data_IF_031886317013
#
_entry.id   IF_031886317013
#
_cell.length_a   1.000
_cell.length_b   1.000
_cell.length_c   1.000
_cell.angle_alpha   90.00
_cell.angle_beta   90.00
_cell.angle_gamma   90.00
#
_symmetry.space_group_name_H-M   'P 1'
#
loop_
_entity.id
_entity.type
_entity.pdbx_description
1 polymer ?
#
# COMPACT_ATOMS: atom_id res chain seq x y z
N UNK A 1 -7.47 -55.20 -10.90
CA UNK A 1 -6.09 -55.05 -11.01
C UNK A 1 -5.96 -56.87 -11.73
N UNK A 2 -5.41 -57.15 -12.41
CA UNK A 2 -5.10 -58.73 -12.81
C UNK A 2 -3.70 -59.16 -11.96
N UNK A 3 -3.91 -60.25 -12.61
CA UNK A 3 -2.05 -61.35 -12.08
C UNK A 3 -1.04 -60.58 -12.63
N UNK A 4 -1.01 -60.64 -14.16
CA UNK A 4 0.36 -60.07 -14.99
C UNK A 4 0.42 -58.40 -14.69
N UNK A 5 -0.40 -57.46 -14.14
CA UNK A 5 -0.51 -56.42 -14.00
C UNK A 5 0.24 -56.14 -12.68
N UNK A 6 -0.27 -57.01 -11.93
CA UNK A 6 0.43 -56.91 -10.33
C UNK A 6 1.83 -57.98 -10.03
N UNK A 7 2.19 -58.53 -10.89
CA UNK A 7 3.64 -59.31 -11.31
C UNK A 7 4.40 -58.33 -12.02
N UNK A 8 4.34 -57.28 -12.25
CA UNK A 8 4.94 -56.26 -13.10
C UNK A 8 5.38 -55.13 -12.05
N UNK A 9 4.27 -54.87 -11.18
CA UNK A 9 4.54 -54.09 -10.14
C UNK A 9 4.80 -54.15 -8.72
N UNK A 10 5.04 -55.44 -8.57
CA UNK A 10 4.88 -56.03 -7.25
C UNK A 10 6.46 -55.54 -6.34
N UNK A 11 7.46 -55.38 -7.31
CA UNK A 11 8.89 -54.99 -7.01
C UNK A 11 8.50 -53.30 -5.88
N UNK A 12 8.11 -52.54 -7.45
CA UNK A 12 7.70 -51.03 -6.61
C UNK A 12 6.91 -50.95 -5.75
N UNK A 13 5.57 -51.48 -5.44
CA UNK A 13 4.88 -51.77 -4.11
C UNK A 13 6.09 -52.06 -2.99
N UNK A 14 6.59 -53.30 -3.57
CA UNK A 14 7.68 -53.43 -2.03
C UNK A 14 8.42 -52.74 -1.65
N UNK A 15 8.87 -51.60 -2.59
CA UNK A 15 9.98 -50.81 -2.02
C UNK A 15 8.94 -49.33 -1.56
N UNK A 16 7.85 -49.41 -1.90
CA UNK A 16 7.14 -48.11 -1.62
C UNK A 16 7.11 -46.76 -2.52
N UNK A 17 7.83 -47.43 -3.88
CA UNK A 17 7.75 -46.54 -5.41
C UNK A 17 6.22 -46.14 -6.58
N UNK A 18 5.44 -46.74 -5.54
CA UNK A 18 3.80 -46.83 -6.25
C UNK A 18 2.91 -45.93 -5.83
N UNK A 19 2.07 -45.16 -6.42
CA UNK A 19 0.96 -44.31 -6.44
C UNK A 19 -0.05 -44.88 -5.32
N UNK A 20 -0.85 -44.34 -4.39
CA UNK A 20 -2.07 -44.63 -3.21
C UNK A 20 -2.61 -45.59 -4.13
N UNK A 21 -3.27 -45.06 -4.91
CA UNK A 21 -4.19 -45.48 -6.20
C UNK A 21 -4.07 -47.34 -6.19
N UNK A 22 -2.74 -47.43 -7.08
CA UNK A 22 -2.12 -48.63 -7.39
C UNK A 22 -2.01 -49.14 -6.09
N UNK A 23 -1.54 -48.75 -5.18
CA UNK A 23 -1.36 -49.40 -3.88
C UNK A 23 -2.41 -50.45 -2.94
N UNK A 24 -3.40 -50.08 -3.47
CA UNK A 24 -4.97 -50.04 -2.83
C UNK A 24 -5.40 -50.98 -4.01
N UNK A 25 -5.24 -50.80 -4.88
CA UNK A 25 -6.04 -52.00 -5.75
C UNK A 25 -4.51 -53.69 -5.46
N UNK A 26 -3.23 -53.25 -5.45
CA UNK A 26 -2.63 -54.19 -5.19
C UNK A 26 -3.12 -55.21 -3.91
N UNK A 27 -3.42 -53.99 -2.46
CA UNK A 27 -3.65 -54.69 -1.61
C UNK A 27 -5.11 -55.42 -1.59
N UNK A 28 -6.41 -55.27 -2.46
CA UNK A 28 -7.46 -55.99 -2.92
C UNK A 28 -7.13 -56.68 -3.58
N UNK A 29 -5.90 -56.63 -4.25
CA UNK A 29 -5.96 -58.15 -5.16
C UNK A 29 -4.97 -59.18 -4.38
N UNK A 30 -3.95 -59.00 -3.28
CA UNK A 30 -3.39 -60.18 -2.35
C UNK A 30 -4.18 -60.63 -1.84
N UNK A 31 -5.50 -59.58 -1.01
CA UNK A 31 -6.20 -60.48 -0.07
C UNK A 31 -7.42 -61.92 -0.98
N UNK A 32 -7.34 -61.23 -2.44
CA UNK A 32 -8.57 -62.28 -3.52
C UNK A 32 -7.35 -63.55 -3.98
N UNK A 33 -6.37 -63.20 -4.32
CA UNK A 33 -5.24 -64.56 -5.20
C UNK A 33 -4.55 -64.98 -4.01
N UNK A 34 -4.77 -66.11 -3.66
CA UNK A 34 -3.70 -66.89 -2.94
C UNK A 34 -2.37 -67.00 -3.88
N UNK A 35 -2.48 -67.27 -4.98
CA UNK A 35 -1.36 -67.28 -5.98
C UNK A 35 -0.33 -65.67 -5.65
N UNK A 36 -0.78 -64.50 -5.92
CA UNK A 36 -0.14 -63.72 -6.09
C UNK A 36 0.48 -63.13 -4.74
N UNK A 37 -0.52 -63.75 -3.51
CA UNK A 37 -0.16 -63.38 -2.27
C UNK A 37 1.15 -64.56 -2.44
N UNK A 38 1.31 -65.80 -2.09
CA UNK A 38 2.39 -66.71 -2.01
C UNK A 38 3.83 -66.15 -3.56
N UNK A 39 3.81 -65.26 -4.07
CA UNK A 39 4.49 -64.43 -4.91
C UNK A 39 5.25 -63.30 -4.19
N UNK A 40 4.53 -62.51 -3.37
CA UNK A 40 4.53 -61.45 -2.57
C UNK A 40 5.85 -61.85 -0.87
N UNK A 41 4.74 -62.91 -0.66
CA UNK A 41 5.86 -63.91 0.47
C UNK A 41 7.47 -64.17 0.08
N UNK A 42 7.35 -64.96 -1.34
CA UNK A 42 8.64 -65.27 -1.88
C UNK A 42 9.55 -64.31 -1.85
N UNK A 43 8.99 -62.89 -2.08
CA UNK A 43 10.15 -61.47 -2.19
C UNK A 43 10.10 -61.26 -0.73
N UNK A 44 9.25 -60.65 -0.17
CA UNK A 44 9.53 -60.86 1.18
C UNK A 44 10.47 -61.67 1.82
N UNK A 45 10.55 -63.29 1.43
CA UNK A 45 11.78 -63.89 2.24
C UNK A 45 12.91 -63.97 1.72
N UNK A 46 12.96 -63.30 0.32
CA UNK A 46 13.97 -63.05 -0.79
C UNK A 46 14.91 -61.92 0.24
N UNK A 47 13.99 -60.87 0.37
CA UNK A 47 14.77 -59.77 0.69
C UNK A 47 14.89 -60.13 2.31
N UNK A 48 14.41 -60.67 3.37
CA UNK A 48 14.66 -61.18 4.49
C UNK A 48 16.38 -62.22 4.48
N UNK A 49 16.52 -63.22 3.73
CA UNK A 49 17.47 -63.58 3.02
C UNK A 49 19.00 -62.57 2.95
N UNK A 50 18.63 -62.13 2.07
CA UNK A 50 19.68 -60.58 1.62
C UNK A 50 20.36 -60.00 2.42
N UNK A 51 19.12 -59.40 3.17
CA UNK A 51 19.86 -58.65 4.47
C UNK A 51 20.24 -59.33 5.52
N UNK A 52 20.20 -60.80 5.87
CA UNK A 52 20.90 -61.18 6.75
C UNK A 52 22.20 -61.75 5.89
N UNK A 53 22.21 -62.50 5.03
CA UNK A 53 23.66 -62.29 4.34
C UNK A 53 24.16 -61.33 4.11
N UNK A 54 23.96 -60.25 3.46
CA UNK A 54 24.13 -59.09 3.54
C UNK A 54 25.46 -58.35 4.41
N UNK A 55 26.69 -58.03 4.15
CA UNK A 55 27.27 -57.21 5.12
C UNK A 55 26.98 -56.03 5.63
N UNK A 56 26.54 -55.98 7.10
CA UNK A 56 26.15 -54.97 7.49
C UNK A 56 26.89 -53.27 7.94
N UNK A 57 26.97 -52.18 7.76
CA UNK A 57 28.05 -51.55 7.74
C UNK A 57 27.33 -50.49 9.02
N UNK A 58 27.88 -50.72 10.33
CA UNK A 58 27.28 -49.70 11.05
C UNK A 58 27.96 -48.37 10.89
N UNK A 59 26.55 -47.35 10.47
CA UNK A 59 27.18 -45.69 10.39
C UNK A 59 27.72 -45.51 11.86
N UNK A 60 28.92 -44.37 11.07
CA UNK A 60 29.60 -43.96 12.11
C UNK A 60 29.05 -43.23 13.05
N UNK A 61 29.34 -42.94 14.63
CA UNK A 61 28.51 -41.70 15.52
C UNK A 61 28.62 -40.71 14.97
N UNK A 62 29.31 -40.09 14.44
CA UNK A 62 28.91 -39.09 13.94
C UNK A 62 27.63 -38.86 12.78
N UNK A 63 27.91 -39.58 11.94
CA UNK A 63 26.98 -39.76 11.07
C UNK A 63 25.59 -39.49 11.74
N UNK A 64 25.56 -40.79 12.78
CA UNK A 64 24.01 -40.50 13.71
C UNK A 64 23.52 -39.66 14.44
N UNK A 65 24.84 -38.99 14.18
CA UNK A 65 24.49 -37.29 15.43
C UNK A 65 23.89 -36.40 14.61
N UNK A 66 24.12 -36.83 13.18
CA UNK A 66 23.96 -35.03 12.01
C UNK A 66 22.46 -36.06 11.68
N UNK A 67 22.16 -37.05 11.74
CA UNK A 67 20.92 -37.70 11.33
C UNK A 67 19.67 -37.30 12.02
N UNK A 68 20.17 -37.50 13.29
CA UNK A 68 19.30 -37.39 14.37
C UNK A 68 19.04 -35.61 14.44
N UNK A 69 20.29 -35.08 14.62
CA UNK A 69 20.15 -33.66 14.85
C UNK A 69 19.34 -33.13 13.66
N UNK A 70 19.31 -33.15 12.09
CA UNK A 70 18.25 -32.88 11.38
C UNK A 70 16.96 -33.59 11.12
N UNK A 71 16.87 -34.57 11.51
CA UNK A 71 15.09 -35.15 11.48
C UNK A 71 14.67 -34.95 12.84
N UNK A 72 15.48 -34.74 13.65
CA UNK A 72 14.75 -34.58 15.00
C UNK A 72 14.69 -33.14 15.58
N UNK A 73 15.36 -32.44 14.23
CA UNK A 73 15.81 -30.64 15.03
C UNK A 73 14.08 -29.58 14.69
N UNK A 74 13.51 -29.21 15.65
CA UNK A 74 12.12 -28.75 15.92
C UNK A 74 12.36 -27.79 14.22
N UNK A 75 11.69 -27.20 13.59
CA UNK A 75 11.35 -26.59 12.82
C UNK A 75 11.82 -25.20 13.12
N UNK A 76 13.00 -24.79 12.45
CA UNK A 76 13.97 -23.65 12.95
C UNK A 76 13.03 -22.53 12.55
N UNK A 77 12.08 -21.93 13.37
CA UNK A 77 11.14 -20.65 12.94
C UNK A 77 12.16 -19.63 12.29
N UNK A 78 11.58 -18.90 11.14
CA UNK A 78 12.61 -17.95 10.01
C UNK A 78 12.61 -17.32 10.88
N UNK A 79 13.84 -16.34 10.84
CA UNK A 79 14.37 -15.69 11.45
C UNK A 79 13.74 -14.21 11.96
N UNK A 80 13.33 -13.81 10.28
CA UNK A 80 12.07 -12.90 10.33
C UNK A 80 10.73 -12.92 11.15
N UNK A 81 10.03 -13.85 11.43
CA UNK A 81 8.98 -14.28 12.65
C UNK A 81 9.76 -13.90 14.36
N UNK A 82 10.81 -13.90 14.23
CA UNK A 82 11.42 -13.16 15.89
C UNK A 82 11.05 -11.68 15.92
N UNK A 83 9.41 -11.88 17.03
CA UNK A 83 9.26 -10.64 17.63
C UNK A 83 10.58 -9.54 18.12
N UNK A 84 10.43 -8.57 16.69
CA UNK A 84 11.64 -7.53 17.29
C UNK A 84 10.91 -6.55 18.14
N UNK A 85 10.55 -7.09 19.19
CA UNK A 85 10.02 -5.38 20.19
C UNK A 85 10.51 -4.41 20.08
N UNK A 86 11.38 -3.79 19.47
CA UNK A 86 11.90 -2.23 19.44
C UNK A 86 11.29 -1.82 18.05
N UNK A 87 11.24 -2.77 17.14
CA UNK A 87 9.93 -2.30 16.17
C UNK A 87 8.30 -1.96 16.61
N UNK A 88 7.91 -2.05 17.32
CA UNK A 88 6.82 -1.82 18.30
C UNK A 88 6.77 -0.33 18.87
N UNK A 89 8.02 -0.28 19.12
CA UNK A 89 8.70 1.14 19.66
C UNK A 89 8.55 2.08 18.89
N UNK A 90 9.12 2.21 17.71
CA UNK A 90 9.51 2.83 16.93
C UNK A 90 8.24 3.05 15.91
N UNK A 91 7.12 2.14 15.51
CA UNK A 91 6.11 2.18 14.99
C UNK A 91 4.67 2.71 16.21
N UNK A 92 5.42 2.97 17.18
CA UNK A 92 4.20 3.61 18.01
C UNK A 92 4.57 5.26 17.69
N UNK A 93 5.75 5.48 18.02
CA UNK A 93 6.22 7.54 18.02
C UNK A 93 6.02 7.58 16.74
N UNK A 94 6.32 6.65 15.43
CA UNK A 94 5.77 7.63 14.47
C UNK A 94 4.39 7.81 13.47
N UNK A 95 3.42 6.77 14.66
CA UNK A 95 1.93 6.87 14.66
C UNK A 95 1.53 8.29 15.61
N UNK A 96 2.32 8.24 16.50
CA UNK A 96 2.04 9.82 17.78
C UNK A 96 2.47 11.07 17.04
N UNK A 97 2.83 11.26 16.23
CA UNK A 97 3.84 12.10 15.37
C UNK A 97 3.27 12.74 14.28
N UNK A 98 2.88 11.70 13.65
CA UNK A 98 1.75 11.47 12.54
C UNK A 98 0.18 12.13 12.66
N UNK A 99 -0.12 11.89 13.51
CA UNK A 99 -1.55 12.16 14.53
C UNK A 99 -1.11 13.49 14.88
N UNK A 100 -0.37 14.03 15.45
CA UNK A 100 0.16 15.68 15.69
C UNK A 100 -0.05 16.70 14.89
N UNK A 101 0.57 15.72 13.37
CA UNK A 101 0.33 16.50 12.22
C UNK A 101 -0.49 16.76 11.62
N UNK A 102 -1.61 15.98 11.40
CA UNK A 102 -2.49 16.16 10.72
C UNK A 102 -4.06 16.68 11.46
N UNK A 103 -3.61 16.56 13.22
CA UNK A 103 -4.60 17.41 13.69
C UNK A 103 -4.41 18.96 13.71
N UNK A 104 -2.90 19.75 13.52
CA UNK A 104 -2.78 20.60 13.28
C UNK A 104 -2.97 21.25 11.74
N UNK A 105 -2.73 20.27 11.03
CA UNK A 105 -3.41 20.71 9.69
C UNK A 105 -5.26 20.85 9.51
N UNK A 106 -5.40 20.22 10.14
CA UNK A 106 -6.94 20.53 9.73
C UNK A 106 -7.36 21.22 10.73
N UNK A 107 -6.80 21.89 12.01
CA UNK A 107 -7.51 22.66 12.79
C UNK A 107 -6.82 24.26 12.28
N UNK A 108 -5.93 24.14 11.30
CA UNK A 108 -5.77 25.25 10.86
C UNK A 108 -6.85 25.94 9.89
N UNK A 109 -7.30 27.53 10.41
CA UNK A 109 -8.36 28.13 9.53
C UNK A 109 -7.82 28.51 7.58
N UNK A 110 -8.57 27.79 7.22
CA UNK A 110 -8.22 28.01 5.72
C UNK A 110 -8.60 29.60 5.21
N UNK A 111 -7.80 30.01 4.71
CA UNK A 111 -7.57 31.60 4.26
C UNK A 111 -8.60 32.08 3.68
N UNK A 112 -9.37 30.99 3.07
CA UNK A 112 -10.19 31.23 2.30
C UNK A 112 -11.50 31.82 2.25
N UNK A 113 -12.28 31.68 3.72
CA UNK A 113 -12.99 31.94 4.31
C UNK A 113 -12.96 33.38 4.75
N UNK A 114 -12.10 34.39 4.66
CA UNK A 114 -11.85 35.55 5.30
C UNK A 114 -11.81 36.53 4.28
N UNK A 115 -12.10 35.95 2.65
CA UNK A 115 -11.71 36.88 1.76
C UNK A 115 -13.29 37.67 1.07
N UNK A 116 -13.88 37.08 1.10
CA UNK A 116 -15.59 37.92 0.99
C UNK A 116 -15.61 38.91 2.48
N UNK A 117 -15.66 38.41 3.61
CA UNK A 117 -15.93 39.56 4.69
C UNK A 117 -14.59 40.51 4.45
N UNK A 118 -13.29 40.20 3.99
CA UNK A 118 -12.26 41.44 3.71
C UNK A 118 -13.03 42.81 2.89
N UNK A 119 -13.52 42.03 1.73
CA UNK A 119 -13.65 42.68 0.33
C UNK A 119 -15.09 43.64 0.74
N UNK A 120 -16.06 43.48 2.09
CA UNK A 120 -17.29 43.73 2.38
C UNK A 120 -16.99 45.18 3.66
N UNK A 121 -15.97 44.47 4.37
CA UNK A 121 -15.31 45.51 5.09
C UNK A 121 -14.50 46.49 4.52
N UNK A 122 -13.82 46.43 3.44
CA UNK A 122 -13.29 47.26 3.17
C UNK A 122 -13.92 48.26 1.75
N UNK A 123 -14.97 47.79 1.26
CA UNK A 123 -16.23 48.63 0.96
C UNK A 123 -17.16 49.44 1.79
N UNK A 124 -17.50 49.14 2.56
CA UNK A 124 -17.95 49.79 3.62
C UNK A 124 -17.14 50.85 4.63
N UNK A 125 -15.56 50.36 4.88
CA UNK A 125 -14.68 51.43 5.51
C UNK A 125 -14.57 52.84 4.16
N UNK A 126 -14.63 52.31 2.96
CA UNK A 126 -14.54 53.17 1.60
C UNK A 126 -15.94 54.32 1.72
N UNK A 127 -17.10 53.54 1.93
CA UNK A 127 -18.60 54.73 1.70
C UNK A 127 -18.21 55.57 3.31
N UNK A 128 -17.57 55.35 4.25
CA UNK A 128 -17.85 56.13 5.33
C UNK A 128 -17.22 57.71 5.07
N UNK A 129 -15.79 57.94 3.98
CA UNK A 129 -15.41 58.82 3.86
C UNK A 129 -15.18 59.44 2.31
N UNK A 130 -16.32 60.67 2.29
CA UNK A 130 -16.71 60.92 0.45
C UNK A 130 -15.04 61.06 -0.28
N UNK A 131 -14.06 61.70 0.41
CA UNK A 131 -13.02 61.67 -0.08
C UNK A 131 -12.24 60.37 -0.86
N UNK A 132 -12.66 59.39 -0.17
CA UNK A 132 -11.82 58.20 -0.74
C UNK A 132 -13.21 57.18 -1.88
N UNK A 133 -13.98 57.65 -1.74
CA UNK A 133 -15.15 57.39 -2.87
C UNK A 133 -14.28 56.96 -4.20
N UNK A 134 -13.70 58.58 -4.72
CA UNK A 134 -13.14 58.42 -6.31
C UNK A 134 -11.90 59.10 -5.62
N UNK A 135 -10.50 58.29 -6.03
CA UNK A 135 -9.54 59.18 -6.14
C UNK A 135 -8.61 59.94 -7.36
N UNK A 136 -9.14 59.56 -8.36
CA UNK A 136 -9.48 60.37 -9.62
C UNK A 136 -10.78 60.33 -10.45
N UNK A 137 -11.24 61.35 -10.80
CA UNK A 137 -12.41 61.57 -10.86
C UNK A 137 -11.92 61.43 -12.60
N UNK A 138 -12.20 60.14 -13.23
CA UNK A 138 -11.88 60.69 -15.04
C UNK A 138 -12.83 59.60 -15.60
N UNK A 139 -13.84 59.86 -16.64
CA UNK A 139 -14.79 59.09 -17.45
C UNK A 139 -13.69 58.73 -18.33
N UNK A 140 -12.43 59.22 -18.64
CA UNK A 140 -11.58 58.47 -19.76
C UNK A 140 -10.72 57.31 -19.01
N UNK A 141 -10.80 56.30 -19.82
CA UNK A 141 -10.19 54.83 -19.07
C UNK A 141 -8.55 54.97 -19.43
N UNK A 142 -8.37 55.99 -20.37
CA UNK A 142 -6.81 55.87 -21.12
C UNK A 142 -6.20 57.31 -20.10
N UNK A 143 -6.82 57.67 -19.14
CA UNK A 143 -6.41 58.56 -17.73
C UNK A 143 -5.93 57.61 -16.67
N UNK A 144 -7.41 56.61 -16.64
CA UNK A 144 -7.42 55.83 -15.30
C UNK A 144 -6.54 54.89 -15.30
N UNK A 145 -5.81 54.27 -16.16
CA UNK A 145 -5.06 53.18 -16.36
C UNK A 145 -3.56 53.36 -16.00
N UNK A 146 -3.01 54.47 -16.51
CA UNK A 146 -1.42 54.73 -16.16
C UNK A 146 -1.76 55.61 -14.66
N UNK A 147 -2.38 55.98 -14.16
CA UNK A 147 -2.84 56.40 -12.75
C UNK A 147 -2.55 55.25 -11.47
N UNK A 148 -2.84 54.33 -11.97
CA UNK A 148 -2.50 53.18 -11.36
C UNK A 148 -0.95 52.57 -11.60
N UNK A 149 -0.13 52.73 -12.28
CA UNK A 149 1.26 52.54 -12.26
C UNK A 149 2.15 53.06 -11.32
N UNK A 150 1.94 52.37 -10.80
CA UNK A 150 3.56 52.35 -9.53
C UNK A 150 2.35 52.18 -8.29
N UNK A 151 1.54 52.00 -8.28
CA UNK A 151 0.86 51.85 -6.69
C UNK A 151 -0.01 50.88 -6.25
N UNK A 152 0.05 50.13 -7.84
CA UNK A 152 -0.31 48.49 -7.16
C UNK A 152 0.42 47.73 -8.12
N UNK A 153 0.62 46.22 -7.48
CA UNK A 153 1.80 45.57 -8.27
C UNK A 153 0.92 44.62 -9.66
N UNK A 154 -0.05 45.34 -10.22
CA UNK A 154 -0.86 44.66 -11.47
C UNK A 154 -1.12 45.62 -12.62
N UNK A 155 -1.47 45.74 -13.20
CA UNK A 155 -2.49 46.70 -14.19
C UNK A 155 -3.85 46.36 -14.04
N UNK A 156 -5.13 46.92 -13.96
CA UNK A 156 -6.19 46.83 -13.93
C UNK A 156 -7.07 46.77 -14.95
N UNK A 157 -7.56 45.72 -15.15
CA UNK A 157 -8.73 45.81 -16.36
C UNK A 157 -9.95 46.65 -16.00
N UNK A 158 -9.83 47.92 -16.61
CA UNK A 158 -11.08 49.06 -16.68
C UNK A 158 -12.10 48.31 -18.25
N UNK A 159 -13.02 47.51 -17.40
CA UNK A 159 -14.33 47.26 -18.68
C UNK A 159 -14.70 48.98 -19.64
N UNK A 160 -15.38 49.07 -20.59
CA UNK A 160 -16.21 49.21 -20.81
C UNK A 160 -17.80 49.31 -20.62
N UNK A 161 -18.06 49.69 -19.71
CA UNK A 161 -19.53 48.96 -19.68
C UNK A 161 -20.68 50.42 -20.12
N UNK A 162 -20.32 51.04 -20.33
CA UNK A 162 -21.16 52.39 -20.78
C UNK A 162 -22.49 51.83 -21.88
N UNK A 163 -22.24 50.42 -22.86
CA UNK A 163 -23.25 49.98 -23.71
C UNK A 163 -24.32 48.62 -22.68
N UNK A 164 -23.88 49.01 -21.42
CA UNK A 164 -24.78 48.31 -20.33
C UNK A 164 -25.47 49.70 -19.21
N UNK A 165 -25.24 50.74 -19.62
CA UNK A 165 -25.63 51.49 -19.20
C UNK A 165 -24.89 52.77 -17.46
N UNK A 166 -23.69 51.52 -17.49
CA UNK A 166 -22.95 52.38 -16.50
C UNK A 166 -21.86 53.19 -16.63
N UNK A 167 -21.43 54.34 -16.08
CA UNK A 167 -21.07 55.81 -16.34
C UNK A 167 -19.71 55.43 -15.74
N UNK A 168 -18.37 54.96 -16.15
CA UNK A 168 -17.21 55.43 -15.39
C UNK A 168 -16.94 56.97 -14.63
N UNK A 169 -17.44 56.45 -13.18
CA UNK A 169 -17.26 58.06 -12.75
C UNK A 169 -15.15 58.14 -12.50
N UNK A 170 -14.94 57.07 -11.94
CA UNK A 170 -13.06 56.81 -12.19
C UNK A 170 -13.00 55.63 -11.08
N UNK A 171 -11.70 55.59 -10.55
CA UNK A 171 -11.12 54.66 -9.73
C UNK A 171 -10.55 55.00 -7.93
N UNK A 172 -10.39 54.22 -7.27
CA UNK A 172 -9.81 54.40 -6.33
C UNK A 172 -8.67 53.09 -5.28
N UNK A 173 -7.83 53.21 -4.59
CA UNK A 173 -6.95 52.54 -4.48
C UNK A 173 -7.51 52.17 -3.02
N UNK A 174 -7.71 50.48 -3.08
CA UNK A 174 -8.89 50.19 -1.24
C UNK A 174 -7.30 49.10 -1.10
N UNK A 175 -7.97 48.73 0.40
CA UNK A 175 -6.99 47.26 0.74
C UNK A 175 -7.70 46.13 0.61
N UNK A 176 -7.75 44.70 0.80
CA UNK A 176 -8.40 43.41 1.30
C UNK A 176 -7.44 43.02 1.74
N UNK A 177 -7.42 42.56 3.14
CA UNK A 177 -6.69 42.30 4.17
C UNK A 177 -4.82 43.21 4.42
N UNK A 178 -3.94 42.49 3.88
CA UNK A 178 -2.50 43.17 3.33
C UNK A 178 -2.08 43.18 2.52
N UNK A 179 -3.15 43.36 1.56
CA UNK A 179 -2.91 43.49 -0.31
C UNK A 179 -3.51 44.89 -0.71
N UNK A 180 -3.00 45.58 -1.60
CA UNK A 180 -3.29 46.30 -2.08
C UNK A 180 -4.45 46.16 -3.43
N UNK A 181 -5.80 46.72 -3.73
CA UNK A 181 -6.54 46.19 -4.55
C UNK A 181 -6.67 47.74 -4.85
N UNK A 182 -7.53 47.63 -6.49
CA UNK A 182 -7.80 48.91 -6.89
C UNK A 182 -9.52 48.49 -7.61
N UNK A 183 -10.09 49.87 -7.12
CA UNK A 183 -11.86 49.68 -7.21
C UNK A 183 -12.00 50.67 -8.32
N UNK A 184 -12.71 50.12 -9.42
CA UNK A 184 -13.18 50.84 -10.80
C UNK A 184 -14.61 51.51 -10.23
N UNK A 185 -14.82 52.56 -10.36
CA UNK A 185 -15.83 53.10 -9.67
C UNK A 185 -16.78 53.88 -11.04
#
# INVERSE_FOLDING_TARGET
MNCNHMRQVLDAWLDGEIDRGTAADIEQHLAQCPACDARRQARDDLRAQVRQAAPYYRAPAALRAAVRDRVLAPPQAPAWLRPRWWHAGVLALASALAGVGVGVRWSAPTRDGLMPEQIVASHVAALRDPQRLITVASTDQHTVKPWFEGKVDFAPAVPDLAAQGYTLLGARLDHVGERQAAAVV
#
